data_IF_123647058511
#
_entry.id   IF_123647058511
#
_cell.length_a   1.000
_cell.length_b   1.000
_cell.length_c   1.000
_cell.angle_alpha   90.00
_cell.angle_beta   90.00
_cell.angle_gamma   90.00
#
_symmetry.space_group_name_H-M   'P 1'
#
loop_
_entity.id
_entity.type
_entity.pdbx_description
1 polymer ?
#
# COMPACT_ATOMS: atom_id res chain seq x y z
N UNK A 1 27.26 -4.82 16.95
CA UNK A 1 25.87 -4.86 16.54
C UNK A 1 25.88 -4.33 15.15
N UNK A 2 26.68 -4.80 14.18
CA UNK A 2 26.73 -4.69 12.60
C UNK A 2 25.78 -5.88 12.14
N UNK A 3 25.26 -5.53 11.32
CA UNK A 3 24.37 -5.88 10.10
C UNK A 3 23.00 -6.81 10.46
N UNK A 4 21.91 -5.73 10.34
CA UNK A 4 20.66 -6.00 10.19
C UNK A 4 19.68 -4.58 9.50
N UNK A 5 20.31 -3.79 9.52
CA UNK A 5 19.59 -2.46 9.05
C UNK A 5 20.59 -2.78 7.55
N UNK A 6 20.48 -3.69 6.97
CA UNK A 6 20.44 -3.47 5.19
C UNK A 6 19.02 -2.92 4.30
N UNK A 7 17.97 -2.61 5.69
CA UNK A 7 16.57 -3.13 5.33
C UNK A 7 16.24 -1.72 4.64
N UNK A 8 14.93 -2.35 3.49
CA UNK A 8 14.64 -1.76 2.13
C UNK A 8 15.87 -0.77 0.98
N UNK A 9 15.93 -2.03 0.68
CA UNK A 9 16.66 -1.27 -1.06
C UNK A 9 15.74 -0.45 -1.69
N UNK A 10 14.74 0.66 -1.06
CA UNK A 10 14.12 1.54 -2.33
C UNK A 10 14.17 1.33 -3.40
N UNK A 11 15.56 1.55 -3.69
CA UNK A 11 16.49 1.62 -5.16
C UNK A 11 15.58 0.56 -6.38
N UNK A 12 16.17 -0.72 -5.45
CA UNK A 12 16.36 -1.75 -5.76
C UNK A 12 14.73 -2.49 -6.40
N UNK A 13 14.20 -2.00 -5.02
CA UNK A 13 12.29 -2.32 -5.69
C UNK A 13 12.08 -1.27 -6.44
N UNK A 14 12.17 0.14 -6.85
CA UNK A 14 11.56 1.06 -7.58
C UNK A 14 12.03 0.68 -8.71
N UNK A 15 13.66 0.04 -8.80
CA UNK A 15 14.14 -0.54 -10.22
C UNK A 15 13.48 -1.85 -10.91
N UNK A 16 12.85 -2.75 -10.04
CA UNK A 16 12.27 -3.66 -10.45
C UNK A 16 11.27 -3.35 -11.07
N UNK A 17 10.28 -2.58 -10.28
CA UNK A 17 8.96 -2.02 -10.67
C UNK A 17 9.06 -0.76 -11.99
N UNK A 18 10.21 -0.70 -12.14
CA UNK A 18 10.47 0.35 -13.75
C UNK A 18 11.02 -0.63 -14.88
N UNK A 19 11.27 -1.59 -14.39
CA UNK A 19 12.04 -3.16 -15.61
C UNK A 19 10.41 -3.54 -15.89
N UNK A 20 9.81 -3.91 -14.95
CA UNK A 20 8.36 -4.99 -15.30
C UNK A 20 7.66 -4.15 -15.87
N UNK A 21 7.49 -2.48 -15.98
CA UNK A 21 6.62 -1.64 -16.21
C UNK A 21 5.47 -1.88 -15.17
N UNK A 22 5.20 -2.02 -14.12
CA UNK A 22 4.49 -2.09 -12.82
C UNK A 22 4.10 -0.85 -12.74
N UNK A 23 2.58 -0.38 -12.76
CA UNK A 23 2.00 0.90 -12.17
C UNK A 23 1.31 0.58 -10.90
N UNK A 24 1.26 1.31 -10.33
CA UNK A 24 0.86 1.23 -8.77
C UNK A 24 -0.55 1.91 -8.84
N UNK A 25 -1.62 0.84 -8.36
CA UNK A 25 -3.06 0.96 -8.90
C UNK A 25 -3.76 2.23 -8.16
N UNK A 26 -3.15 2.80 -6.85
CA UNK A 26 -3.08 3.97 -6.11
C UNK A 26 -2.90 4.96 -6.52
N UNK A 27 -3.13 5.97 -7.50
CA UNK A 27 -2.73 7.04 -7.94
C UNK A 27 -2.97 8.24 -6.92
N UNK A 28 -3.39 8.36 -5.54
CA UNK A 28 -3.83 9.59 -4.70
C UNK A 28 -2.86 9.11 -3.90
N UNK A 29 -1.68 8.29 -3.76
CA UNK A 29 -1.20 7.64 -2.49
C UNK A 29 -1.82 7.48 -0.89
N UNK A 30 -3.22 6.64 -0.82
CA UNK A 30 -3.68 6.97 0.41
C UNK A 30 -2.74 6.19 1.38
N UNK A 31 -2.96 6.45 2.65
CA UNK A 31 -2.33 5.95 3.45
C UNK A 31 -3.07 4.37 4.01
N UNK A 32 -2.01 3.47 4.43
CA UNK A 32 -2.74 2.13 5.15
C UNK A 32 -2.53 1.87 6.22
N UNK A 33 -1.33 2.01 6.88
CA UNK A 33 -0.63 2.13 8.25
C UNK A 33 -0.14 3.08 8.97
N UNK A 34 -0.24 3.08 10.40
CA UNK A 34 -1.26 2.25 11.13
C UNK A 34 -1.97 2.49 11.68
N UNK A 35 -3.40 2.24 11.48
CA UNK A 35 -4.24 2.25 12.44
C UNK A 35 -4.51 2.71 13.82
N UNK A 36 -3.65 2.35 14.73
CA UNK A 36 -3.18 2.42 15.54
C UNK A 36 -1.82 2.80 16.09
N UNK A 37 -1.10 3.78 16.46
CA UNK A 37 0.26 3.53 17.52
C UNK A 37 -0.14 3.64 18.75
N UNK A 38 0.14 2.53 19.39
CA UNK A 38 0.52 2.26 21.03
C UNK A 38 1.63 3.06 21.34
N UNK A 39 1.61 4.27 22.15
CA UNK A 39 0.54 4.66 23.16
C UNK A 39 -0.09 5.73 22.46
N UNK A 40 -0.28 6.05 21.06
CA UNK A 40 -0.34 7.29 20.70
C UNK A 40 -1.59 7.26 20.00
N UNK A 41 -2.78 7.79 20.13
CA UNK A 41 -4.22 7.84 19.29
C UNK A 41 -3.71 8.83 18.40
N UNK A 42 -3.57 8.18 16.97
CA UNK A 42 -3.37 8.75 16.00
C UNK A 42 -5.33 9.14 15.54
N UNK A 43 -5.06 9.72 14.64
CA UNK A 43 -6.77 10.35 13.70
C UNK A 43 -6.96 9.50 12.05
N UNK A 44 -6.36 8.62 12.24
CA UNK A 44 -6.54 8.26 10.57
C UNK A 44 -4.43 7.19 10.49
N UNK A 45 -4.51 6.76 9.46
CA UNK A 45 -3.07 6.37 8.97
C UNK A 45 -2.92 7.33 8.56
N UNK A 46 -1.16 7.07 8.59
CA UNK A 46 -0.03 8.23 8.11
C UNK A 46 1.09 7.50 7.37
N UNK A 47 1.39 6.22 7.05
CA UNK A 47 2.10 5.65 6.03
C UNK A 47 1.29 4.76 5.33
N UNK A 48 1.84 4.97 4.43
CA UNK A 48 1.42 4.06 2.80
C UNK A 48 2.60 3.06 2.43
N UNK A 49 2.64 1.70 3.40
CA UNK A 49 3.29 0.62 3.31
C UNK A 49 3.02 -0.86 2.47
N UNK A 50 1.36 -0.82 2.48
CA UNK A 50 0.89 -1.74 1.43
C UNK A 50 0.69 -1.24 -0.02
N UNK A 51 0.95 -1.88 -1.16
CA UNK A 51 0.51 -1.67 -2.48
C UNK A 51 0.19 -2.84 -3.17
N UNK A 52 -0.81 -2.19 -4.43
CA UNK A 52 -1.21 -3.22 -5.15
C UNK A 52 -0.72 -2.72 -7.03
N UNK A 53 0.33 -3.43 -7.04
CA UNK A 53 0.41 -3.31 -8.34
C UNK A 53 0.25 -4.50 -9.78
N UNK A 54 0.10 -3.41 -10.71
CA UNK A 54 -0.21 -4.02 -11.90
C UNK A 54 0.43 -4.07 -13.17
N UNK A 55 -0.09 -4.41 -14.42
CA UNK A 55 0.61 -4.30 -15.34
C UNK A 55 -0.26 -3.59 -16.44
N UNK A 56 0.24 -3.14 -17.74
CA UNK A 56 -0.43 -2.00 -18.49
C UNK A 56 -2.14 -3.40 -18.78
N UNK A 57 -1.58 -4.08 -19.15
CA UNK A 57 -2.89 -5.05 -19.13
C UNK A 57 -4.03 -5.26 -18.40
N UNK A 58 -3.97 -4.14 -17.09
CA UNK A 58 -4.88 -4.98 -16.30
C UNK A 58 -5.24 -3.33 -16.20
N UNK A 59 -6.90 -2.95 -16.35
CA UNK A 59 -7.17 -1.48 -15.77
C UNK A 59 -7.88 -1.61 -14.28
N UNK A 60 -7.22 -0.53 -13.81
CA UNK A 60 -7.94 -0.59 -11.86
C UNK A 60 -8.69 0.55 -12.15
N UNK A 61 -9.72 0.46 -11.47
CA UNK A 61 -10.98 1.32 -10.99
C UNK A 61 -11.36 1.51 -9.62
N UNK A 62 -11.60 2.44 -8.91
CA UNK A 62 -12.36 2.64 -7.76
C UNK A 62 -11.44 2.51 -6.57
N UNK A 63 -10.71 2.22 -6.89
CA UNK A 63 -9.41 1.99 -5.68
C UNK A 63 -9.70 3.00 -4.46
N UNK A 64 -10.19 2.19 -3.49
CA UNK A 64 -9.80 2.45 -1.84
C UNK A 64 -9.14 2.06 -1.03
N UNK A 65 -9.14 2.65 0.01
CA UNK A 65 -8.69 1.92 1.22
C UNK A 65 -9.92 2.04 1.95
N UNK A 66 -10.29 0.81 2.71
CA UNK A 66 -11.58 1.36 3.22
C UNK A 66 -11.50 1.33 4.98
N UNK A 67 -11.40 2.39 5.65
CA UNK A 67 -11.59 2.97 6.79
C UNK A 67 -12.73 2.69 8.03
N UNK A 68 -12.74 1.93 8.55
CA UNK A 68 -13.74 1.44 9.40
C UNK A 68 -13.62 1.31 10.63
N UNK A 69 -14.34 2.15 11.86
CA UNK A 69 -14.16 0.54 13.07
C UNK A 69 -13.99 0.18 13.01
N UNK A 70 -14.56 -1.14 12.30
CA UNK A 70 -13.89 -2.42 12.67
C UNK A 70 -12.66 -2.73 12.41
N UNK A 71 -12.01 -2.37 11.15
CA UNK A 71 -10.62 -2.30 10.83
C UNK A 71 -9.94 -1.96 12.03
N UNK A 72 -9.87 -0.46 12.64
CA UNK A 72 -9.12 0.14 13.87
C UNK A 72 -9.05 -0.81 15.10
N UNK A 73 -9.81 -1.86 15.51
CA UNK A 73 -9.69 -2.83 16.39
C UNK A 73 -8.92 -4.20 15.77
N UNK A 74 -9.02 -4.74 14.37
CA UNK A 74 -8.50 -6.26 13.66
C UNK A 74 -7.01 -6.02 13.56
N UNK A 75 -7.02 -4.88 12.72
CA UNK A 75 -5.71 -4.79 12.69
C UNK A 75 -4.91 -3.73 12.46
N UNK A 76 -3.77 -3.11 13.09
CA UNK A 76 -2.67 -2.30 12.14
C UNK A 76 -2.34 -1.53 10.60
N UNK A 77 -3.31 -1.87 10.01
CA UNK A 77 -3.42 -2.02 8.51
C UNK A 77 -4.98 -1.69 7.96
N UNK A 78 -5.13 -0.89 7.28
CA UNK A 78 -6.44 -0.51 6.30
C UNK A 78 -6.65 -1.51 5.40
N UNK A 79 -7.25 -2.27 4.80
CA UNK A 79 -7.67 -3.13 3.70
C UNK A 79 -7.98 -2.28 2.44
N UNK A 80 -7.22 -2.39 1.72
CA UNK A 80 -6.90 -1.91 -0.17
C UNK A 80 -7.84 -2.57 -0.82
N UNK A 81 -9.25 -2.13 -1.58
CA UNK A 81 -10.01 -2.81 -2.52
C UNK A 81 -9.96 -1.73 -3.60
N UNK A 82 -10.14 -2.55 -4.58
CA UNK A 82 -10.03 -1.68 -6.51
C UNK A 82 -11.16 -2.72 -7.21
N UNK A 83 -11.83 -2.53 -8.03
CA UNK A 83 -11.95 -3.01 -9.62
C UNK A 83 -11.27 -3.54 -10.17
N UNK A 84 -10.96 -4.68 -11.10
CA UNK A 84 -9.92 -5.13 -12.40
C UNK A 84 -10.95 -5.22 -13.26
N UNK A 85 -10.31 -4.74 -14.51
CA UNK A 85 -10.62 -5.13 -16.01
C UNK A 85 -9.67 -5.86 -16.97
N UNK A 86 -9.21 -6.62 -17.47
CA UNK A 86 -8.18 -7.27 -18.28
C UNK A 86 -8.98 -6.61 -19.81
N UNK A 87 -7.78 -5.98 -20.38
CA UNK A 87 -7.70 -5.64 -21.59
C UNK A 87 -7.42 -6.85 -22.44
N UNK A 88 -8.37 -7.36 -23.41
CA UNK A 88 -7.76 -8.43 -24.44
C UNK A 88 -6.83 -7.65 -25.24
#
# INVERSE_FOLDING_TARGET
>A
MKSVLNEMKRGEVTKIFKENKLLDADKDGETTAPTRLFPAKIEGSVLRIDYAFHTNKIHVSDFKVLKDLIFDKTSDHYPIVFNIDIKE
#
